data_IF_721662601239
#
_entry.id   IF_721662601239
#
_cell.length_a   1.000
_cell.length_b   1.000
_cell.length_c   1.000
_cell.angle_alpha   90.00
_cell.angle_beta   90.00
_cell.angle_gamma   90.00
#
_symmetry.space_group_name_H-M   'P 1'
#
loop_
_entity.id
_entity.type
_entity.pdbx_description
1 polymer ?
#
# COMPACT_ATOMS: atom_id res chain seq x y z
N UNK A 1 4.75 16.01 -14.77
CA UNK A 1 3.10 15.80 -14.59
C UNK A 1 3.37 15.58 -13.16
N UNK A 2 1.84 16.07 -12.30
CA UNK A 2 1.87 15.72 -11.16
C UNK A 2 0.85 14.65 -10.61
N UNK A 3 1.59 13.80 -9.81
CA UNK A 3 0.49 12.75 -9.84
C UNK A 3 -0.05 12.83 -8.24
N UNK A 4 -1.29 12.48 -7.37
CA UNK A 4 -1.10 12.61 -6.30
C UNK A 4 -2.77 11.39 -6.30
N UNK A 5 -2.48 10.86 -4.87
CA UNK A 5 -3.47 9.52 -4.38
C UNK A 5 -3.58 9.50 -3.05
N UNK A 6 -4.91 9.64 -3.07
CA UNK A 6 -6.15 8.80 -1.81
C UNK A 6 -6.03 7.31 -1.59
N UNK A 7 -5.35 6.86 -0.49
CA UNK A 7 -5.35 5.38 -0.49
C UNK A 7 -6.13 5.50 1.23
N UNK A 8 -6.85 4.45 1.30
CA UNK A 8 -7.21 4.18 2.77
C UNK A 8 -6.80 2.82 3.49
N UNK A 9 -6.41 3.04 4.91
CA UNK A 9 -6.03 1.61 5.28
C UNK A 9 -6.28 1.47 6.58
N UNK A 10 -6.34 -0.13 6.89
CA UNK A 10 -7.14 -0.15 8.26
C UNK A 10 -6.49 0.45 9.29
N UNK A 11 -6.90 0.91 10.76
CA UNK A 11 -6.35 1.85 11.43
C UNK A 11 -5.09 0.82 12.00
N UNK A 12 -5.21 -0.17 12.47
CA UNK A 12 -4.21 -1.22 12.58
C UNK A 12 -2.64 -0.93 12.36
N UNK A 13 -3.40 -0.76 10.89
CA UNK A 13 -2.11 -0.65 9.87
C UNK A 13 -1.00 0.31 9.99
N UNK A 14 -1.53 1.80 10.37
CA UNK A 14 -0.60 2.57 10.45
C UNK A 14 0.50 2.61 11.20
N UNK A 15 0.84 2.21 12.17
CA UNK A 15 1.59 2.34 12.55
C UNK A 15 3.02 0.83 11.97
N UNK A 16 2.40 0.18 11.08
CA UNK A 16 3.23 -0.58 10.62
C UNK A 16 3.67 -0.17 9.06
N UNK A 17 3.05 0.76 8.72
CA UNK A 17 3.15 1.29 7.38
C UNK A 17 3.89 2.83 7.95
N UNK A 18 4.17 3.64 9.12
CA UNK A 18 5.04 4.63 9.31
C UNK A 18 6.16 3.87 9.66
N UNK A 19 6.37 2.92 10.78
CA UNK A 19 7.43 2.03 10.80
C UNK A 19 8.00 2.82 12.13
N UNK A 20 8.49 1.82 12.75
CA UNK A 20 9.48 2.57 14.60
C UNK A 20 10.40 3.96 13.86
N UNK A 21 10.02 5.06 14.46
CA UNK A 21 10.39 6.19 13.81
C UNK A 21 10.54 6.58 12.87
N UNK A 22 9.56 6.35 12.00
CA UNK A 22 8.60 6.46 10.57
C UNK A 22 9.97 5.47 9.39
N UNK A 23 10.60 4.21 9.82
CA UNK A 23 11.60 3.98 9.31
C UNK A 23 11.01 3.27 7.83
N UNK A 24 10.07 2.74 7.72
CA UNK A 24 9.23 2.31 6.32
C UNK A 24 8.50 3.17 5.70
N UNK A 25 8.04 4.36 6.46
CA UNK A 25 7.68 5.68 5.70
C UNK A 25 8.70 5.92 4.84
N UNK A 26 9.65 6.90 5.76
CA UNK A 26 11.04 7.38 4.60
C UNK A 26 11.61 6.16 3.71
N UNK A 27 11.52 4.80 3.62
CA UNK A 27 12.34 3.78 2.59
C UNK A 27 11.37 4.10 1.80
N UNK A 28 9.85 4.12 2.16
CA UNK A 28 9.01 4.34 0.61
C UNK A 28 9.33 5.66 -0.17
N UNK A 29 9.04 6.30 0.80
CA UNK A 29 9.63 7.92 -0.06
C UNK A 29 10.81 8.27 -0.73
N UNK A 30 11.61 7.31 -0.30
CA UNK A 30 13.04 7.99 -0.32
C UNK A 30 13.23 6.98 -1.68
N UNK A 31 12.65 5.42 -1.66
CA UNK A 31 13.27 4.72 -2.66
C UNK A 31 11.97 4.96 -3.79
N UNK A 32 10.80 5.71 -4.02
CA UNK A 32 9.78 5.76 -4.93
C UNK A 32 10.09 7.38 -5.08
N UNK A 33 10.43 7.93 -4.58
CA UNK A 33 10.44 9.54 -5.00
C UNK A 33 9.34 10.70 -4.92
N UNK A 34 8.70 10.34 -3.81
CA UNK A 34 7.07 10.63 -3.29
C UNK A 34 7.45 10.67 -1.83
N UNK A 35 6.35 11.63 -1.52
CA UNK A 35 5.88 11.79 0.04
C UNK A 35 4.33 10.88 0.76
N UNK A 36 4.60 10.87 1.42
CA UNK A 36 3.08 10.29 2.02
C UNK A 36 2.91 10.81 3.13
N UNK A 37 1.55 11.84 3.09
CA UNK A 37 0.84 12.16 4.45
C UNK A 37 -0.19 11.05 4.84
N UNK A 38 -0.07 10.68 5.95
CA UNK A 38 -0.65 9.79 6.86
C UNK A 38 -1.33 10.26 8.19
N UNK A 39 -2.83 10.28 8.13
CA UNK A 39 -3.62 10.57 9.24
C UNK A 39 -3.93 9.06 10.10
N UNK A 40 -3.13 9.50 10.95
CA UNK A 40 -3.09 8.37 12.06
C UNK A 40 -4.47 8.19 12.76
N UNK A 41 -5.76 8.59 12.23
CA UNK A 41 -7.02 8.53 12.99
C UNK A 41 -7.67 8.28 11.84
N UNK A 42 -7.79 8.53 10.73
CA UNK A 42 -8.73 7.70 9.58
C UNK A 42 -8.48 6.76 8.73
N UNK A 43 -6.54 6.41 8.65
CA UNK A 43 -6.25 5.48 7.97
C UNK A 43 -5.83 6.18 7.02
N UNK A 44 -6.28 7.46 6.16
CA UNK A 44 -5.78 8.12 4.92
C UNK A 44 -4.20 8.56 4.94
N UNK A 45 -4.13 7.81 3.37
CA UNK A 45 -2.71 7.78 2.75
C UNK A 45 -2.81 8.49 1.52
N UNK A 46 -2.13 9.79 1.70
CA UNK A 46 -1.71 10.44 0.45
C UNK A 46 -0.37 10.67 0.12
N UNK A 47 -0.61 9.81 -1.28
CA UNK A 47 0.49 9.90 -1.90
C UNK A 47 1.21 10.86 -3.01
N UNK A 48 2.12 11.96 -3.17
CA UNK A 48 2.20 12.92 -3.84
C UNK A 48 3.71 12.52 -4.14
N UNK A 49 3.80 13.17 -5.81
CA UNK A 49 5.16 12.87 -6.20
C UNK A 49 5.79 14.31 -5.81
N UNK A 50 6.97 13.75 -6.08
CA UNK A 50 8.30 14.78 -5.56
C UNK A 50 9.36 14.75 -6.18
N UNK A 51 9.98 16.00 -6.82
CA UNK A 51 10.85 16.18 -7.37
C UNK A 51 10.63 15.61 -9.41
N UNK A 52 12.07 15.02 -9.46
CA UNK A 52 12.18 14.44 -10.88
C UNK A 52 11.21 13.36 -11.31
N UNK A 53 10.71 13.93 -12.47
CA UNK A 53 9.62 12.84 -12.98
C UNK A 53 10.46 11.54 -13.75
N UNK A 54 11.66 11.75 -13.91
CA UNK A 54 12.30 10.40 -14.37
C UNK A 54 12.63 9.25 -13.46
N UNK A 55 12.63 9.19 -12.03
CA UNK A 55 12.94 8.99 -11.05
C UNK A 55 11.63 8.56 -9.95
N UNK A 56 10.26 9.14 -10.18
CA UNK A 56 9.34 8.90 -9.44
C UNK A 56 8.71 7.19 -9.97
N UNK A 57 8.04 6.91 -8.84
CA UNK A 57 7.81 5.44 -9.28
C UNK A 57 6.28 5.50 -7.93
N UNK A 58 4.99 6.11 -8.41
CA UNK A 58 4.19 6.15 -7.76
C UNK A 58 3.63 5.15 -7.66
N UNK A 59 3.12 4.18 -8.76
CA UNK A 59 2.45 3.41 -8.46
C UNK A 59 2.97 2.01 -7.77
N UNK A 60 4.83 1.96 -7.59
CA UNK A 60 4.86 1.51 -7.00
C UNK A 60 4.53 1.53 -4.91
N UNK A 61 4.54 3.17 -4.72
CA UNK A 61 4.27 3.32 -3.40
C UNK A 61 2.99 2.55 -3.58
N UNK A 62 2.11 3.41 -4.09
CA UNK A 62 0.41 2.74 -3.84
C UNK A 62 0.41 1.17 -3.77
N UNK A 63 1.07 0.58 -4.66
CA UNK A 63 1.14 -1.14 -4.33
C UNK A 63 1.89 -1.43 -3.27
N UNK A 64 2.95 -0.52 -2.55
CA UNK A 64 3.50 -0.83 -1.16
C UNK A 64 2.59 -0.82 0.15
N UNK A 65 1.78 0.18 -0.29
CA UNK A 65 0.81 1.53 1.06
C UNK A 65 -0.18 0.05 1.14
N UNK A 66 -0.30 -0.20 -0.26
CA UNK A 66 -2.05 -1.86 -0.06
C UNK A 66 -1.33 -3.11 0.50
N UNK A 67 -0.46 -2.93 0.12
CA UNK A 67 0.53 -4.60 0.40
C UNK A 67 0.32 -4.78 1.83
N UNK A 68 0.90 -3.55 2.84
CA UNK A 68 0.79 -3.16 4.34
C UNK A 68 -0.69 -3.12 4.77
N UNK A 69 -1.42 -2.53 4.07
CA UNK A 69 -2.75 -2.30 4.84
C UNK A 69 -3.63 -3.57 4.46
N UNK A 70 -3.35 -4.59 3.31
CA UNK A 70 -3.75 -5.65 3.17
C UNK A 70 -3.16 -6.59 4.21
N UNK A 71 -2.48 -6.28 4.82
CA UNK A 71 -1.44 -7.51 6.23
C UNK A 71 0.02 -7.51 5.67
N UNK A 72 0.51 -7.30 4.85
CA UNK A 72 1.88 -8.36 4.66
C UNK A 72 2.79 -6.93 5.22
N UNK A 73 3.74 -7.85 5.61
CA UNK A 73 5.00 -7.06 6.74
C UNK A 73 5.77 -6.09 5.40
N UNK A 74 6.56 -5.30 6.43
CA UNK A 74 6.79 -4.18 5.35
C UNK A 74 7.78 -4.99 4.59
N UNK A 75 8.89 -5.61 5.03
CA UNK A 75 9.43 -6.68 4.68
C UNK A 75 9.35 -6.84 2.99
N UNK A 76 7.73 -8.00 3.24
CA UNK A 76 7.34 -8.46 2.32
C UNK A 76 7.01 -7.56 1.71
N UNK A 77 6.31 -6.52 1.75
CA UNK A 77 5.84 -5.05 1.00
C UNK A 77 6.86 -5.01 -0.13
N UNK A 78 7.84 -4.48 0.54
CA UNK A 78 9.01 -3.96 -0.37
C UNK A 78 9.87 -4.75 -0.96
N UNK A 79 9.12 -5.84 -1.25
CA UNK A 79 9.91 -7.26 -2.89
C UNK A 79 9.06 -6.32 -3.93
N UNK A 80 8.31 -5.58 -3.58
CA UNK A 80 7.39 -4.70 -4.97
C UNK A 80 8.44 -3.80 -5.67
N UNK A 81 9.43 -3.47 -4.71
CA UNK A 81 10.95 -2.86 -5.49
C UNK A 81 11.24 -3.71 -6.20
N UNK A 82 11.38 -4.86 -6.37
CA UNK A 82 12.45 -5.80 -6.86
C UNK A 82 11.86 -6.19 -8.31
N UNK A 83 12.30 -5.74 -9.54
CA UNK A 83 12.22 -6.32 -10.87
C UNK A 83 10.72 -6.25 -11.31
N UNK A 84 9.97 -7.11 -11.67
CA UNK A 84 8.55 -7.23 -12.34
C UNK A 84 7.73 -7.40 -11.29
N UNK A 85 7.78 -7.67 -9.75
CA UNK A 85 6.83 -7.95 -9.06
C UNK A 85 5.52 -6.70 -9.17
N UNK A 86 4.39 -7.62 -8.91
CA UNK A 86 3.49 -6.11 -8.67
C UNK A 86 2.26 -7.10 -7.42
N UNK A 87 1.65 -6.04 -7.12
CA UNK A 87 0.50 -6.86 -6.53
C UNK A 87 -0.63 -6.95 -6.85
N UNK A 88 -1.58 -8.14 -7.34
CA UNK A 88 -2.62 -8.47 -7.57
C UNK A 88 -3.50 -8.75 -5.97
N UNK A 89 -4.53 -7.98 -6.52
CA UNK A 89 -5.70 -7.39 -5.25
C UNK A 89 -7.19 -8.40 -5.66
N UNK A 90 -7.42 -9.55 -5.27
CA UNK A 90 -8.51 -10.82 -5.83
C UNK A 90 -9.88 -9.95 -4.81
N UNK A 91 -11.08 -9.76 -4.96
CA UNK A 91 -12.21 -9.46 -4.46
C UNK A 91 -13.22 -11.35 -4.99
N UNK A 92 -12.83 -12.06 -3.68
CA UNK A 92 -13.57 -13.45 -3.40
C UNK A 92 -14.85 -13.02 -3.51
N UNK A 93 -15.58 -11.91 -3.42
CA UNK A 93 -16.70 -11.93 -3.04
C UNK A 93 -17.33 -11.92 -4.94
N UNK A 94 -16.22 -11.74 -5.86
CA UNK A 94 -17.20 -11.84 -7.32
C UNK A 94 -16.84 -12.92 -7.78
N UNK A 95 -16.29 -14.26 -6.57
CA UNK A 95 -16.77 -15.51 -7.87
C UNK A 95 -17.42 -16.24 -6.72
N UNK A 96 -17.59 -16.14 -5.04
CA UNK A 96 -18.44 -16.54 -4.34
C UNK A 96 -20.19 -16.25 -4.39
N UNK A 97 -20.34 -15.00 -5.39
CA UNK A 97 -21.60 -14.17 -5.02
C UNK A 97 -21.82 -13.42 -3.35
N UNK A 98 -22.93 -13.60 -3.27
CA UNK A 98 -23.54 -12.82 -1.77
C UNK A 98 -23.83 -13.55 -0.73
N UNK A 99 -23.11 -14.88 -0.96
CA UNK A 99 -23.17 -15.62 0.10
C UNK A 99 -22.01 -15.84 1.14
N UNK A 100 -21.99 -15.23 2.42
CA UNK A 100 -20.34 -15.31 3.64
C UNK A 100 -20.26 -16.80 3.51
N UNK A 101 -20.62 -17.75 3.93
CA UNK A 101 -20.28 -19.04 4.07
C UNK A 101 -19.95 -19.51 2.44
N UNK A 102 -19.82 -18.97 1.07
CA UNK A 102 -19.21 -19.52 0.05
C UNK A 102 -18.24 -18.33 0.18
N UNK A 103 -17.91 -17.72 0.10
CA UNK A 103 -16.93 -16.67 0.67
C UNK A 103 -15.66 -17.18 1.88
N UNK A 104 -15.89 -17.57 3.03
CA UNK A 104 -15.04 -18.29 4.16
C UNK A 104 -14.70 -19.98 3.11
N UNK A 105 -15.48 -20.64 2.57
CA UNK A 105 -15.10 -21.72 1.82
C UNK A 105 -14.11 -21.11 0.55
N UNK A 106 -14.44 -20.64 0.36
CA UNK A 106 -13.14 -20.13 -0.95
C UNK A 106 -12.02 -19.26 0.18
N UNK A 107 -12.03 -19.16 0.79
CA UNK A 107 -11.03 -18.47 1.42
C UNK A 107 -9.84 -19.29 2.28
N UNK A 108 -10.15 -20.41 2.71
CA UNK A 108 -9.43 -21.38 2.67
C UNK A 108 -9.75 -21.55 4.55
#
# INVERSE_FOLDING_TARGET
MSFEKLIRIPNDRIAVLIGKAGSVKTKIETTCNVSLDIDGETGEVFIKTQGDVEKIQPFKAMEIVTAIGRGFSPENALTLLQGENALHVIDLREFAGKSNANVERIKG
#
